data_IF_084598184033
#
_entry.id   IF_084598184033
#
_cell.length_a   1.000
_cell.length_b   1.000
_cell.length_c   1.000
_cell.angle_alpha   90.00
_cell.angle_beta   90.00
_cell.angle_gamma   90.00
#
_symmetry.space_group_name_H-M   'P 1'
#
loop_
_entity.id
_entity.type
_entity.pdbx_description
1 polymer ?
#
# COMPACT_ATOMS: atom_id res chain seq x y z
N UNK A 1 27.32 -39.20 0.30
CA UNK A 1 26.99 -37.83 -0.44
C UNK A 1 26.13 -37.62 0.34
N UNK A 2 26.24 -36.59 1.44
CA UNK A 2 25.10 -36.29 2.04
C UNK A 2 24.42 -35.07 1.57
N UNK A 3 23.24 -34.79 0.86
CA UNK A 3 22.20 -34.54 0.17
C UNK A 3 21.34 -33.27 0.92
N UNK A 4 22.49 -32.25 1.47
CA UNK A 4 22.08 -31.30 2.10
C UNK A 4 21.27 -29.93 0.79
N UNK A 5 19.90 -30.81 0.90
CA UNK A 5 18.85 -29.71 0.18
C UNK A 5 18.97 -28.46 0.82
N UNK A 6 19.35 -27.76 1.83
CA UNK A 6 19.22 -26.50 2.71
C UNK A 6 17.88 -26.04 2.49
N UNK A 7 16.99 -27.02 2.52
CA UNK A 7 15.72 -26.72 2.99
C UNK A 7 15.23 -25.43 3.29
N UNK A 8 14.44 -24.49 2.32
CA UNK A 8 13.98 -23.04 3.23
C UNK A 8 13.11 -23.50 4.10
N UNK A 9 13.53 -22.88 5.46
CA UNK A 9 12.74 -22.85 6.43
C UNK A 9 11.17 -22.51 6.18
N UNK A 10 10.34 -23.34 7.20
CA UNK A 10 8.69 -23.22 6.68
C UNK A 10 8.07 -22.16 6.71
N UNK A 11 8.96 -21.44 8.29
CA UNK A 11 8.42 -19.96 7.97
C UNK A 11 8.73 -18.87 6.83
N UNK A 12 9.41 -19.06 6.23
CA UNK A 12 10.13 -18.20 4.41
C UNK A 12 8.98 -18.63 3.61
N UNK A 13 8.24 -19.66 3.81
CA UNK A 13 7.77 -20.20 2.72
C UNK A 13 5.98 -19.67 3.35
N UNK A 14 5.90 -19.36 4.52
CA UNK A 14 4.49 -19.39 4.46
C UNK A 14 4.70 -17.17 4.49
N UNK A 15 5.58 -17.03 4.43
CA UNK A 15 5.98 -15.63 4.40
C UNK A 15 5.74 -14.98 2.74
N UNK A 16 6.21 -16.00 2.08
CA UNK A 16 6.75 -15.96 0.44
C UNK A 16 5.28 -15.78 0.17
N UNK A 17 4.22 -16.69 0.51
CA UNK A 17 2.58 -16.53 0.05
C UNK A 17 2.09 -15.91 0.18
N UNK A 18 2.03 -14.62 1.56
CA UNK A 18 1.59 -14.03 2.03
C UNK A 18 1.81 -12.89 0.80
N UNK A 19 3.15 -12.73 0.68
CA UNK A 19 3.40 -11.66 -0.18
C UNK A 19 3.08 -11.68 -1.76
N UNK A 20 2.89 -12.93 -1.88
CA UNK A 20 2.57 -12.92 -3.26
C UNK A 20 0.74 -12.81 -3.45
N UNK A 21 -0.23 -13.06 -2.64
CA UNK A 21 -1.36 -13.16 -2.47
C UNK A 21 -1.16 -11.40 -2.08
N UNK A 22 -0.68 -10.70 -1.24
CA UNK A 22 -0.16 -9.39 -0.84
C UNK A 22 -0.30 -8.48 -2.51
N UNK A 23 0.81 -9.21 -3.28
CA UNK A 23 1.05 -8.33 -4.58
C UNK A 23 -0.06 -8.62 -5.72
N UNK A 24 -1.28 -9.92 -5.64
CA UNK A 24 -1.93 -9.84 -6.47
C UNK A 24 -3.16 -8.66 -6.10
N UNK A 25 -3.54 -8.25 -4.28
CA UNK A 25 -4.85 -7.30 -4.13
C UNK A 25 -3.76 -6.16 -4.39
N UNK A 26 -2.29 -5.81 -4.38
CA UNK A 26 -1.86 -4.42 -4.79
C UNK A 26 -1.96 -3.95 -6.44
N UNK A 27 -1.78 -5.33 -7.12
CA UNK A 27 -2.31 -5.18 -8.58
C UNK A 27 -3.67 -5.03 -8.77
N UNK A 28 -4.52 -5.69 -8.28
CA UNK A 28 -6.00 -5.07 -8.09
C UNK A 28 -6.42 -3.85 -7.79
N UNK A 29 -5.35 -3.24 -6.67
CA UNK A 29 -5.41 -1.84 -5.68
C UNK A 29 -5.05 -0.61 -7.16
N UNK A 30 -4.38 -1.29 -7.79
CA UNK A 30 -3.74 -0.25 -9.02
C UNK A 30 -4.21 -0.24 -9.97
N UNK A 31 -5.14 -1.02 -10.06
CA UNK A 31 -6.23 -1.58 -11.57
C UNK A 31 -7.54 -0.80 -11.36
N UNK A 32 -7.57 -0.50 -10.43
CA UNK A 32 -8.98 0.63 -9.80
C UNK A 32 -8.45 1.70 -9.63
N UNK A 33 -7.33 1.88 -9.13
CA UNK A 33 -6.87 3.46 -9.55
C UNK A 33 -7.31 4.25 -10.76
N UNK A 34 -6.45 3.09 -11.67
CA UNK A 34 -6.21 3.90 -13.12
C UNK A 34 -7.35 3.80 -13.50
N UNK A 35 -8.41 3.13 -13.56
CA UNK A 35 -10.07 3.13 -13.80
C UNK A 35 -10.60 4.35 -12.64
N UNK A 36 -10.21 4.62 -11.73
CA UNK A 36 -10.63 5.65 -11.12
C UNK A 36 -10.31 6.85 -11.52
N UNK A 37 -9.37 7.44 -11.54
CA UNK A 37 -8.95 8.53 -12.64
C UNK A 37 -9.85 8.30 -14.09
N UNK A 38 -9.88 7.52 -14.81
CA UNK A 38 -10.42 7.78 -15.76
C UNK A 38 -11.69 8.07 -15.66
N UNK A 39 -12.83 7.78 -14.89
CA UNK A 39 -13.75 7.96 -14.20
C UNK A 39 -13.92 9.70 -13.85
N UNK A 40 -12.93 9.64 -12.81
CA UNK A 40 -12.74 11.51 -12.32
C UNK A 40 -12.76 12.48 -13.70
N UNK A 41 -11.66 11.99 -14.35
CA UNK A 41 -11.59 12.57 -15.63
C UNK A 41 -12.78 13.29 -16.61
N UNK A 42 -13.97 12.33 -16.35
CA UNK A 42 -15.09 11.82 -17.30
C UNK A 42 -15.83 12.73 -16.43
N UNK A 43 -16.46 12.42 -14.97
CA UNK A 43 -16.99 13.30 -14.07
C UNK A 43 -16.95 14.56 -13.89
N UNK A 44 -15.59 15.16 -14.04
CA UNK A 44 -15.35 16.60 -13.77
C UNK A 44 -15.28 17.18 -14.72
N UNK A 45 -15.68 17.43 -16.44
CA UNK A 45 -15.78 17.35 -17.03
C UNK A 45 -15.57 18.99 -16.87
N UNK A 46 -16.46 19.08 -16.25
CA UNK A 46 -17.18 20.98 -16.01
C UNK A 46 -16.05 21.58 -15.31
N UNK A 47 -15.87 20.99 -14.24
CA UNK A 47 -14.14 21.96 -14.16
C UNK A 47 -12.69 21.24 -13.83
N UNK A 48 -12.31 21.49 -15.34
CA UNK A 48 -11.18 21.22 -16.17
C UNK A 48 -9.79 20.93 -15.37
N UNK A 49 -9.80 22.11 -14.41
CA UNK A 49 -8.47 22.05 -13.53
C UNK A 49 -8.78 21.35 -12.65
N UNK A 50 -9.43 21.29 -11.85
CA UNK A 50 -10.09 19.89 -10.66
C UNK A 50 -9.57 18.49 -11.23
N UNK A 51 -10.33 18.24 -12.82
CA UNK A 51 -10.59 17.08 -13.16
C UNK A 51 -9.15 16.48 -13.91
N UNK A 52 -8.35 17.92 -14.83
CA UNK A 52 -7.41 16.93 -15.12
C UNK A 52 -6.14 16.93 -13.62
N UNK A 53 -5.98 17.80 -12.82
CA UNK A 53 -5.02 17.47 -11.75
C UNK A 53 -5.15 15.73 -11.20
N UNK A 54 -6.56 15.93 -10.63
CA UNK A 54 -7.01 14.58 -10.13
C UNK A 54 -6.80 13.67 -11.03
N UNK A 55 -7.32 13.41 -11.87
CA UNK A 55 -6.96 12.10 -13.15
C UNK A 55 -5.75 11.74 -13.10
N UNK A 56 -4.64 12.83 -12.97
CA UNK A 56 -3.20 12.42 -13.39
C UNK A 56 -2.33 11.87 -12.20
N UNK A 57 -3.01 12.55 -10.97
CA UNK A 57 -2.71 12.29 -9.24
C UNK A 57 -2.72 10.70 -9.55
N UNK A 58 -3.92 10.25 -9.64
CA UNK A 58 -4.71 8.79 -9.54
C UNK A 58 -4.12 7.52 -10.36
N UNK A 59 -3.18 8.29 -11.73
CA UNK A 59 -2.99 7.12 -12.60
C UNK A 59 -1.43 7.11 -11.98
N UNK A 60 -1.07 8.15 -12.11
CA UNK A 60 0.58 8.69 -11.50
C UNK A 60 0.46 7.19 -10.38
N UNK A 61 -0.58 7.83 -8.72
CA UNK A 61 -0.38 6.42 -8.01
C UNK A 61 -0.83 5.35 -8.53
N UNK A 62 -1.61 4.76 -9.70
CA UNK A 62 -1.94 3.74 -10.13
C UNK A 62 -0.65 2.47 -10.82
N UNK A 63 0.27 3.72 -11.49
CA UNK A 63 1.72 3.03 -11.96
C UNK A 63 2.34 3.00 -11.26
N UNK A 64 2.73 3.39 -9.79
CA UNK A 64 3.56 3.55 -8.30
C UNK A 64 3.30 1.92 -8.02
N UNK A 65 1.39 1.78 -7.15
CA UNK A 65 1.51 0.68 -7.22
C UNK A 65 1.45 -0.40 -8.34
N UNK A 66 1.52 -0.47 -8.97
CA UNK A 66 2.07 -1.42 -10.57
C UNK A 66 3.33 -2.15 -10.41
N UNK A 67 4.41 -1.03 -9.70
CA UNK A 67 5.52 -1.25 -9.22
C UNK A 67 6.15 -1.43 -8.23
N UNK A 68 4.92 -1.24 -7.36
CA UNK A 68 5.33 -2.10 -5.89
C UNK A 68 4.63 -3.72 -6.01
N UNK A 69 3.54 -3.71 -6.63
CA UNK A 69 2.76 -5.14 -7.06
C UNK A 69 3.94 -5.86 -7.86
N UNK A 70 4.99 -5.85 -8.57
CA UNK A 70 6.15 -6.32 -9.37
C UNK A 70 7.33 -6.62 -8.47
N UNK A 71 7.45 -5.67 -7.37
CA UNK A 71 8.20 -5.95 -6.24
C UNK A 71 7.82 -6.68 -5.65
N UNK A 72 6.79 -6.98 -4.87
CA UNK A 72 6.27 -7.74 -3.80
C UNK A 72 6.24 -9.55 -4.59
N UNK A 73 5.86 -9.70 -5.95
CA UNK A 73 5.91 -10.74 -6.65
C UNK A 73 7.50 -11.40 -6.97
N UNK A 74 8.29 -10.20 -7.00
CA UNK A 74 9.95 -10.35 -7.13
C UNK A 74 10.43 -11.23 -5.60
N UNK A 75 9.77 -9.85 -4.68
CA UNK A 75 10.11 -10.49 -3.37
C UNK A 75 9.79 -11.66 -2.98
N UNK A 76 8.61 -12.29 -3.10
CA UNK A 76 7.65 -13.56 -2.96
C UNK A 76 8.65 -14.85 -3.83
N UNK A 77 9.04 -14.93 -5.09
CA UNK A 77 9.66 -15.77 -5.80
C UNK A 77 10.82 -15.25 -4.98
N UNK A 78 11.49 -14.49 -4.80
CA UNK A 78 12.91 -14.78 -3.45
C UNK A 78 13.28 -15.68 -2.33
N UNK A 79 11.95 -15.40 -2.00
CA UNK A 79 12.45 -15.42 -0.82
C UNK A 79 12.17 -17.81 -0.61
N UNK A 80 10.93 -18.03 -2.05
CA UNK A 80 10.92 -19.05 -2.09
C UNK A 80 12.41 -20.09 -2.37
N UNK A 81 13.14 -19.22 -2.76
CA UNK A 81 14.39 -19.21 -3.39
C UNK A 81 15.94 -19.63 -2.00
N UNK A 82 14.97 -18.75 -1.12
CA UNK A 82 15.69 -18.10 0.27
C UNK A 82 17.19 -17.60 0.36
N UNK A 83 16.83 -16.52 -0.80
CA UNK A 83 18.06 -15.41 -1.00
C UNK A 83 17.52 -14.63 0.42
N UNK A 84 18.83 -14.49 0.95
CA UNK A 84 19.34 -13.12 1.76
C UNK A 84 18.43 -11.91 2.05
N UNK A 85 18.87 -11.86 0.75
CA UNK A 85 18.23 -10.16 0.42
C UNK A 85 16.94 -9.98 0.27
N UNK A 86 16.26 -10.94 0.00
CA UNK A 86 14.39 -10.57 0.09
C UNK A 86 14.21 -10.95 1.35
N UNK A 87 14.99 -11.44 2.68
CA UNK A 87 14.45 -10.88 4.00
C UNK A 87 15.24 -10.05 4.40
N UNK A 88 16.24 -9.18 4.07
CA UNK A 88 16.08 -8.52 4.58
C UNK A 88 15.11 -7.30 4.36
N UNK A 89 14.89 -7.18 2.72
CA UNK A 89 13.57 -6.39 1.96
C UNK A 89 12.02 -6.74 2.94
N UNK A 90 11.95 -7.58 3.40
CA UNK A 90 10.78 -8.01 4.31
C UNK A 90 10.64 -7.20 5.57
N UNK A 91 12.42 -7.45 6.32
CA UNK A 91 12.43 -6.83 7.32
C UNK A 91 12.09 -5.35 7.55
N UNK A 92 12.98 -4.43 6.34
CA UNK A 92 12.81 -3.36 6.53
C UNK A 92 11.65 -2.67 6.05
N UNK A 93 10.72 -3.43 5.31
CA UNK A 93 9.17 -3.27 4.72
C UNK A 93 8.36 -3.37 6.28
N UNK A 94 7.99 -4.67 6.80
CA UNK A 94 8.11 -4.37 7.77
C UNK A 94 8.32 -3.44 8.81
N UNK A 95 9.50 -3.07 9.02
CA UNK A 95 9.51 -1.59 10.45
C UNK A 95 8.81 -0.62 9.55
N UNK A 96 8.98 -0.11 8.40
CA UNK A 96 8.50 1.08 8.06
C UNK A 96 6.53 0.61 8.20
N UNK A 97 6.39 -0.09 7.61
CA UNK A 97 5.03 -0.17 7.88
C UNK A 97 4.55 -0.29 9.60
N UNK A 98 5.04 -0.64 10.54
CA UNK A 98 5.22 -0.18 11.90
C UNK A 98 5.12 0.68 12.47
N UNK A 99 6.48 2.24 11.49
CA UNK A 99 6.22 3.51 11.73
C UNK A 99 5.29 4.25 11.34
N UNK A 100 5.12 3.91 9.69
CA UNK A 100 3.63 4.32 9.28
C UNK A 100 2.67 4.18 9.88
N UNK A 101 2.33 2.86 10.54
CA UNK A 101 1.02 2.78 11.76
C UNK A 101 1.10 3.70 12.54
N UNK A 102 2.07 3.79 13.44
CA UNK A 102 1.66 4.55 14.44
C UNK A 102 1.50 6.28 13.95
N UNK A 103 2.81 6.63 12.84
CA UNK A 103 2.08 7.97 12.40
C UNK A 103 0.96 8.14 12.00
N UNK A 104 0.16 7.21 11.86
CA UNK A 104 -1.20 7.70 11.46
C UNK A 104 -2.51 7.49 12.62
N UNK A 105 -1.89 6.30 13.62
CA UNK A 105 -2.88 6.65 15.13
C UNK A 105 -2.67 8.02 15.41
N UNK A 106 -1.43 8.44 15.93
CA UNK A 106 -1.05 9.64 16.30
C UNK A 106 -2.29 10.95 15.39
N UNK A 107 -2.41 10.75 14.10
CA UNK A 107 -3.11 11.47 13.14
C UNK A 107 -4.28 11.69 13.33
N UNK A 108 -4.95 10.14 13.61
CA UNK A 108 -6.45 9.87 13.59
C UNK A 108 -6.68 10.58 15.07
N UNK A 109 -6.30 10.40 16.23
CA UNK A 109 -6.40 11.19 17.70
C UNK A 109 -6.35 12.67 17.25
N UNK A 110 -5.48 13.36 16.99
CA UNK A 110 -5.38 14.88 16.73
C UNK A 110 -6.44 15.18 15.96
N UNK A 111 -6.81 14.43 14.65
CA UNK A 111 -7.93 15.25 13.89
C UNK A 111 -9.51 14.87 14.42
N UNK A 112 -9.55 13.85 15.37
CA UNK A 112 -10.73 13.31 16.12
C UNK A 112 -10.73 13.94 17.25
N UNK A 113 -9.98 14.57 18.07
CA UNK A 113 -9.69 15.76 18.72
C UNK A 113 -10.53 17.15 18.37
N UNK A 114 -9.96 17.44 17.36
CA UNK A 114 -9.88 19.22 16.44
C UNK A 114 -11.61 18.39 15.76
N UNK A 115 -12.00 17.50 15.42
CA UNK A 115 -13.63 17.25 15.00
C UNK A 115 -14.35 17.27 15.96
N UNK A 116 -13.90 16.67 17.53
CA UNK A 116 -14.83 16.87 18.38
C UNK A 116 -15.18 17.93 19.24
N UNK A 117 -13.76 19.11 18.89
CA UNK A 117 -13.69 20.47 19.47
C UNK A 117 -14.74 21.45 18.69
N UNK A 118 -14.37 21.55 16.88
CA UNK A 118 -15.24 21.90 16.18
C UNK A 118 -16.64 21.32 16.46
N UNK A 119 -17.30 20.24 16.48
CA UNK A 119 -18.72 19.83 16.71
C UNK A 119 -19.44 20.24 18.09
N UNK A 120 -18.51 20.22 19.01
CA UNK A 120 -18.68 21.20 20.15
C UNK A 120 -19.35 22.28 20.14
N UNK A 121 -18.34 23.03 19.94
CA UNK A 121 -18.46 24.60 19.58
C UNK A 121 -19.98 24.48 18.50
N UNK A 122 -20.15 24.35 17.34
CA UNK A 122 -21.46 23.74 16.15
C UNK A 122 -22.47 23.77 17.34
N UNK A 123 -22.26 22.57 18.63
CA UNK A 123 -23.45 21.81 18.74
C UNK A 123 -24.50 22.81 20.17
N UNK A 124 -23.07 23.45 20.58
CA UNK A 124 -23.26 24.37 21.83
C UNK A 124 -24.37 26.01 21.29
N UNK A 125 -23.79 26.19 20.21
CA UNK A 125 -24.53 27.61 19.39
C UNK A 125 -23.84 28.99 19.63
N UNK A 126 -22.79 28.65 19.35
CA UNK A 126 -21.93 30.10 19.01
C UNK A 126 -22.09 30.10 17.10
#
# INVERSE_FOLDING_TARGET
MENKFKAVPTGVKVISVVYYIGSGITFLLALVCILAGLIFASALKEIPIIGSFGSILFVVFGLIFIGLGLLEMFISKALWHGKRWARIFVVIFTVLSLISGLITIINVASSQLLGKIIYGFITLGF
#
